data_IF_020736286883
#
_entry.id   IF_020736286883
#
_cell.length_a   1.000
_cell.length_b   1.000
_cell.length_c   1.000
_cell.angle_alpha   90.00
_cell.angle_beta   90.00
_cell.angle_gamma   90.00
#
_symmetry.space_group_name_H-M   'P 1'
#
loop_
_entity.id
_entity.type
_entity.pdbx_description
1 polymer ?
#
# COMPACT_ATOMS: atom_id res chain seq x y z
N UNK A 1 -53.48 8.86 -31.87
CA UNK A 1 -53.37 7.71 -32.71
C UNK A 1 -52.64 6.44 -32.76
N UNK A 2 -53.24 5.62 -32.33
CA UNK A 2 -52.01 4.00 -31.62
C UNK A 2 -51.44 3.85 -33.41
N UNK A 3 -50.01 3.50 -32.53
CA UNK A 3 -49.38 2.61 -33.54
C UNK A 3 -48.75 1.17 -33.06
N UNK A 4 -49.33 0.29 -33.22
CA UNK A 4 -49.56 -1.04 -32.77
C UNK A 4 -48.06 -1.94 -33.64
N UNK A 5 -46.87 -1.64 -32.82
CA UNK A 5 -45.41 -2.30 -33.01
C UNK A 5 -45.75 -3.66 -33.13
N UNK A 6 -45.18 -4.35 -34.05
CA UNK A 6 -44.89 -5.88 -34.59
C UNK A 6 -44.28 -6.44 -34.15
N UNK A 7 -43.74 -7.30 -32.78
CA UNK A 7 -42.73 -8.04 -33.23
C UNK A 7 -42.37 -9.12 -34.07
N UNK A 8 -40.97 -8.82 -34.51
CA UNK A 8 -40.31 -9.73 -35.16
C UNK A 8 -39.57 -10.97 -34.19
N UNK A 9 -39.95 -11.89 -34.58
CA UNK A 9 -39.10 -12.98 -33.63
C UNK A 9 -37.89 -13.61 -34.41
N UNK A 10 -36.84 -13.29 -34.45
CA UNK A 10 -35.47 -13.65 -34.91
C UNK A 10 -35.20 -14.83 -34.24
N UNK A 11 -35.16 -16.02 -34.91
CA UNK A 11 -34.53 -17.58 -34.85
C UNK A 11 -33.35 -17.56 -35.54
N UNK A 12 -32.42 -17.42 -34.47
CA UNK A 12 -30.67 -17.75 -34.96
C UNK A 12 -30.57 -19.12 -35.17
N UNK A 13 -30.17 -19.74 -35.86
CA UNK A 13 -29.68 -21.23 -36.11
C UNK A 13 -28.08 -21.23 -35.32
N UNK A 14 -27.93 -21.54 -34.55
CA UNK A 14 -26.72 -21.74 -34.00
C UNK A 14 -26.06 -22.67 -35.02
N UNK A 15 -24.76 -21.57 -35.67
CA UNK A 15 -23.45 -22.18 -36.03
C UNK A 15 -22.50 -22.97 -34.87
N UNK A 16 -22.61 -24.46 -34.82
CA UNK A 16 -21.75 -25.33 -33.78
C UNK A 16 -20.32 -24.63 -34.19
N UNK A 17 -19.02 -24.23 -33.12
CA UNK A 17 -17.88 -23.82 -33.59
C UNK A 17 -17.44 -24.83 -32.37
N UNK A 18 -16.70 -25.62 -33.40
CA UNK A 18 -15.95 -26.63 -32.84
C UNK A 18 -14.22 -25.69 -32.42
N UNK A 19 -14.56 -25.49 -31.15
CA UNK A 19 -13.14 -25.41 -30.79
C UNK A 19 -12.39 -25.91 -30.42
N UNK A 20 -10.94 -26.54 -30.99
CA UNK A 20 -10.38 -27.36 -30.77
C UNK A 20 -9.18 -27.04 -29.21
N UNK A 21 -9.55 -27.52 -28.45
CA UNK A 21 -8.93 -27.20 -26.74
C UNK A 21 -7.20 -28.05 -26.85
N UNK A 22 -6.54 -26.76 -27.33
CA UNK A 22 -5.17 -27.60 -27.29
C UNK A 22 -4.87 -27.28 -25.66
N UNK A 23 -4.41 -28.19 -24.88
CA UNK A 23 -3.60 -27.88 -23.65
C UNK A 23 -2.99 -27.23 -23.48
N UNK A 24 -3.34 -25.92 -23.42
CA UNK A 24 -2.46 -25.13 -22.18
C UNK A 24 -1.94 -25.27 -21.31
N UNK A 25 -0.70 -25.73 -21.40
CA UNK A 25 0.18 -25.72 -20.45
C UNK A 25 0.42 -24.52 -19.39
N UNK A 26 0.42 -24.16 -18.21
CA UNK A 26 0.20 -23.07 -17.21
C UNK A 26 1.55 -22.87 -17.61
N UNK A 27 1.61 -21.25 -17.91
CA UNK A 27 2.43 -20.25 -18.48
C UNK A 27 2.94 -19.93 -16.99
N UNK A 28 3.98 -20.69 -16.93
CA UNK A 28 4.83 -19.80 -15.37
C UNK A 28 5.30 -18.96 -16.14
N UNK A 29 5.12 -17.91 -16.11
CA UNK A 29 5.78 -16.32 -16.29
C UNK A 29 6.22 -16.09 -14.70
N UNK A 30 7.80 -16.69 -15.06
CA UNK A 30 8.83 -16.09 -13.73
C UNK A 30 8.45 -14.82 -14.35
N UNK A 31 8.37 -13.62 -13.11
CA UNK A 31 8.61 -12.36 -13.36
C UNK A 31 10.17 -12.03 -14.01
N UNK A 32 10.56 -11.97 -15.22
CA UNK A 32 11.61 -10.99 -16.06
C UNK A 32 12.10 -10.07 -15.03
N UNK A 33 12.85 -10.74 -14.06
CA UNK A 33 13.20 -9.06 -13.16
C UNK A 33 13.61 -8.10 -14.54
N UNK A 34 12.81 -7.26 -14.78
CA UNK A 34 13.15 -5.90 -15.84
C UNK A 34 14.62 -5.07 -15.07
N UNK A 35 15.56 -5.08 -15.55
CA UNK A 35 17.09 -4.92 -14.78
C UNK A 35 16.57 -2.99 -15.04
N UNK A 36 15.34 -2.97 -13.61
CA UNK A 36 14.91 -1.42 -13.50
C UNK A 36 15.73 -0.51 -12.90
N UNK A 37 15.91 0.58 -13.10
CA UNK A 37 17.33 1.13 -12.02
C UNK A 37 17.60 1.11 -11.12
N UNK A 38 17.53 0.99 -9.78
CA UNK A 38 18.17 0.32 -8.95
C UNK A 38 18.02 1.50 -8.04
N UNK A 39 18.60 2.81 -8.87
CA UNK A 39 19.15 3.80 -7.93
C UNK A 39 17.45 4.77 -7.88
N UNK A 40 16.55 4.75 -8.72
CA UNK A 40 15.62 5.56 -8.25
C UNK A 40 13.91 4.69 -7.96
N UNK A 41 14.61 3.21 -7.31
CA UNK A 41 13.48 2.80 -7.05
C UNK A 41 13.38 2.59 -5.44
N UNK A 42 12.36 3.03 -4.49
CA UNK A 42 13.00 2.81 -3.03
C UNK A 42 11.67 1.78 -2.83
N UNK A 43 12.05 0.81 -1.78
CA UNK A 43 11.59 0.10 -1.30
C UNK A 43 11.31 0.12 0.21
N UNK A 44 9.90 -0.52 0.55
CA UNK A 44 10.00 -0.59 2.25
C UNK A 44 9.76 -1.56 2.82
N UNK A 45 9.90 -2.46 3.41
CA UNK A 45 9.93 -3.82 3.90
C UNK A 45 10.03 -4.79 3.41
N UNK A 46 10.86 -4.68 1.82
CA UNK A 46 11.01 -5.43 1.14
C UNK A 46 9.96 -5.54 -0.52
N UNK A 47 9.40 -4.29 -0.08
CA UNK A 47 8.27 -3.95 -1.43
C UNK A 47 7.96 -2.70 -1.78
N UNK A 48 8.00 -2.59 -3.48
CA UNK A 48 8.47 -1.81 -4.20
C UNK A 48 7.39 -0.74 -3.44
N UNK A 49 7.96 0.87 -3.17
CA UNK A 49 7.32 2.35 -2.60
C UNK A 49 6.13 2.71 -3.81
N UNK A 50 5.07 2.37 -3.45
CA UNK A 50 3.86 3.39 -4.23
C UNK A 50 4.27 4.76 -4.02
N UNK A 51 4.81 5.52 -3.39
CA UNK A 51 4.93 6.80 -2.63
C UNK A 51 6.39 7.07 -2.07
N UNK A 52 6.96 7.84 -2.84
CA UNK A 52 8.30 8.60 -2.34
C UNK A 52 8.59 10.08 -2.05
N UNK A 53 9.12 9.88 -0.95
CA UNK A 53 9.45 11.71 -0.67
C UNK A 53 10.80 11.78 -0.05
N UNK A 54 11.13 12.96 0.00
CA UNK A 54 12.56 13.04 0.19
C UNK A 54 12.78 14.68 0.35
N UNK A 55 12.75 14.97 1.28
CA UNK A 55 12.93 16.50 1.73
C UNK A 55 12.94 16.49 3.02
N UNK A 56 12.34 17.74 3.47
CA UNK A 56 11.96 18.43 4.87
C UNK A 56 10.22 19.08 4.60
N UNK A 57 9.60 19.24 5.87
CA UNK A 57 8.19 20.04 6.30
C UNK A 57 7.26 20.19 4.90
N UNK A 58 7.32 18.60 4.94
CA UNK A 58 6.09 18.42 3.53
C UNK A 58 5.10 17.31 4.61
N UNK A 59 3.78 18.14 3.88
CA UNK A 59 2.73 16.87 3.80
C UNK A 59 2.65 15.67 2.98
N UNK A 60 2.87 14.17 3.63
CA UNK A 60 2.28 12.93 2.42
C UNK A 60 1.31 12.47 3.05
N UNK A 61 0.50 11.96 2.03
CA UNK A 61 -0.75 11.57 1.84
C UNK A 61 -0.74 10.22 1.02
N UNK A 62 -1.33 9.13 1.49
CA UNK A 62 -1.64 7.79 1.37
C UNK A 62 -2.77 8.07 0.68
N UNK A 63 -3.67 6.90 0.12
CA UNK A 63 -4.78 6.77 -0.57
C UNK A 63 -5.80 6.03 0.43
N UNK A 64 -6.76 5.20 -0.03
CA UNK A 64 -7.94 4.54 0.36
C UNK A 64 -7.63 3.08 0.65
N UNK A 65 -6.51 2.28 0.13
CA UNK A 65 -6.15 1.21 0.47
C UNK A 65 -4.38 1.12 0.52
N UNK A 66 -4.18 -0.31 0.45
CA UNK A 66 -2.96 -0.29 0.80
C UNK A 66 -1.52 0.27 -0.21
N UNK A 67 -0.66 1.22 0.78
CA UNK A 67 0.38 1.63 -0.26
C UNK A 67 1.31 1.36 0.89
N UNK A 68 2.59 1.57 -0.15
CA UNK A 68 4.09 1.21 0.37
C UNK A 68 5.05 2.58 0.70
N UNK A 69 4.80 3.34 1.37
CA UNK A 69 5.60 4.69 1.45
C UNK A 69 6.80 4.76 1.95
N UNK A 70 7.82 5.83 1.41
CA UNK A 70 8.86 5.37 1.79
C UNK A 70 9.25 7.11 1.77
N UNK A 71 9.43 7.48 2.73
CA UNK A 71 9.94 8.91 3.14
C UNK A 71 11.57 9.01 3.63
N UNK A 72 12.09 10.49 3.25
CA UNK A 72 13.42 10.47 4.07
C UNK A 72 13.30 11.62 3.93
N UNK A 73 14.55 12.34 4.74
CA UNK A 73 14.74 13.70 5.81
C UNK A 73 13.60 13.85 6.70
N UNK A 74 13.56 15.12 7.12
CA UNK A 74 12.73 15.30 8.39
C UNK A 74 11.73 16.56 8.71
N UNK A 75 10.78 16.56 9.73
CA UNK A 75 9.98 17.27 10.00
C UNK A 75 8.86 17.05 9.03
N UNK A 76 8.62 15.98 8.49
CA UNK A 76 7.96 15.67 7.04
C UNK A 76 6.29 15.12 8.73
N UNK A 77 5.06 15.28 7.59
CA UNK A 77 3.85 14.49 8.17
C UNK A 77 3.23 13.77 7.29
N UNK A 78 3.44 12.04 8.04
CA UNK A 78 2.53 11.15 6.54
C UNK A 78 1.96 10.83 7.37
N UNK A 79 0.52 10.71 6.49
CA UNK A 79 -0.66 10.45 6.53
C UNK A 79 -1.01 9.09 5.61
N UNK A 80 -1.13 7.78 6.25
CA UNK A 80 -0.94 6.66 4.82
C UNK A 80 -2.74 6.32 5.04
N UNK A 81 -3.79 6.63 5.54
CA UNK A 81 -5.13 6.80 4.93
C UNK A 81 -5.88 5.40 5.40
N UNK A 82 -6.41 5.11 4.49
CA UNK A 82 -7.52 3.64 4.62
C UNK A 82 -6.20 2.74 4.23
N UNK A 83 -6.61 1.11 4.73
CA UNK A 83 -5.76 0.32 4.53
C UNK A 83 -4.65 -0.35 4.99
N UNK A 84 -3.96 -1.59 5.00
CA UNK A 84 -2.60 -1.95 5.53
C UNK A 84 -1.35 -1.90 4.68
N UNK A 85 -0.67 -0.54 5.96
CA UNK A 85 -0.12 0.05 4.92
C UNK A 85 1.73 -0.17 5.25
N UNK A 86 2.38 0.40 4.73
CA UNK A 86 3.94 0.05 4.87
C UNK A 86 4.48 1.45 4.83
N UNK A 87 4.88 1.49 6.13
CA UNK A 87 5.34 3.37 6.26
C UNK A 87 6.76 3.08 6.50
N UNK A 88 7.86 3.49 5.51
CA UNK A 88 9.60 3.43 6.20
C UNK A 88 9.59 4.78 6.07
N UNK A 89 10.54 5.15 7.37
CA UNK A 89 11.05 6.87 7.14
C UNK A 89 12.19 6.56 7.28
N UNK A 90 12.92 6.97 6.83
CA UNK A 90 14.62 7.43 7.04
C UNK A 90 14.81 8.79 7.23
N UNK A 91 14.79 9.35 8.62
CA UNK A 91 15.12 10.88 8.74
C UNK A 91 14.22 11.15 10.12
N UNK A 92 14.67 11.86 10.57
CA UNK A 92 14.21 12.78 11.86
C UNK A 92 13.20 13.73 11.97
N UNK A 93 12.76 13.38 13.65
CA UNK A 93 11.40 14.51 13.82
C UNK A 93 10.14 14.29 12.69
N UNK A 94 9.96 12.91 12.43
CA UNK A 94 8.92 12.89 11.01
C UNK A 94 7.56 12.73 12.33
N UNK A 95 6.11 13.20 11.60
CA UNK A 95 4.85 12.40 12.44
C UNK A 95 4.61 11.55 11.36
N UNK A 96 4.06 9.87 11.81
CA UNK A 96 3.97 9.16 11.08
C UNK A 96 2.21 8.69 11.29
N UNK A 97 1.43 8.90 10.59
CA UNK A 97 0.09 8.43 11.26
C UNK A 97 -0.41 6.58 10.18
N UNK A 98 -0.62 6.22 10.51
CA UNK A 98 -1.22 4.59 10.11
C UNK A 98 -2.57 5.12 9.38
N UNK A 99 -3.33 5.22 10.36
CA UNK A 99 -4.73 6.05 10.09
C UNK A 99 -5.88 4.55 10.03
N UNK A 100 -6.38 3.93 9.45
CA UNK A 100 -7.66 3.14 9.48
C UNK A 100 -7.04 1.98 8.50
N UNK A 101 -6.56 0.44 9.51
CA UNK A 101 -5.99 -0.62 9.02
C UNK A 101 -5.35 -0.98 9.66
N UNK A 102 -4.68 -2.55 9.37
CA UNK A 102 -3.45 -3.23 10.32
C UNK A 102 -1.94 -2.44 9.50
N UNK A 103 -1.34 -1.76 10.09
CA UNK A 103 0.28 -1.04 9.32
C UNK A 103 0.97 -1.48 10.13
N UNK A 104 2.22 -1.67 9.69
CA UNK A 104 3.56 -1.35 9.51
C UNK A 104 4.36 -0.35 9.42
N UNK A 105 5.22 0.19 10.32
CA UNK A 105 5.63 1.69 10.58
C UNK A 105 6.78 1.62 11.16
N UNK A 106 7.93 1.65 10.20
CA UNK A 106 9.15 2.10 10.55
C UNK A 106 9.89 2.88 9.98
N UNK A 107 10.41 3.78 11.55
CA UNK A 107 11.40 4.93 11.64
C UNK A 107 13.10 4.26 11.88
N UNK A 108 13.64 4.38 11.02
CA UNK A 108 15.16 4.04 11.17
C UNK A 108 15.64 5.58 11.83
N UNK A 109 15.56 6.67 11.74
CA UNK A 109 16.28 8.20 12.27
C UNK A 109 15.78 8.37 13.40
N UNK A 110 16.04 9.49 14.11
CA UNK A 110 15.96 10.10 14.93
C UNK A 110 14.87 10.60 15.39
N UNK A 111 14.33 10.82 17.00
CA UNK A 111 13.15 11.66 17.40
C UNK A 111 11.99 11.57 16.93
N UNK A 112 11.50 10.42 15.69
CA UNK A 112 10.12 10.37 15.02
C UNK A 112 8.92 10.01 16.10
N UNK A 113 7.57 10.47 15.88
CA UNK A 113 6.61 10.28 16.66
C UNK A 113 5.26 9.15 15.30
N UNK A 114 5.04 8.23 16.12
CA UNK A 114 4.08 7.49 15.06
C UNK A 114 3.48 7.14 16.00
N UNK A 115 2.05 6.91 15.24
CA UNK A 115 0.23 6.86 15.68
C UNK A 115 -0.04 5.34 14.31
N UNK A 116 -0.22 4.05 15.25
CA UNK A 116 -0.68 3.26 14.24
C UNK A 116 -2.07 3.41 13.68
N UNK A 117 -2.76 3.48 14.96
CA UNK A 117 -4.32 4.25 14.86
C UNK A 117 -5.57 3.25 14.88
N UNK A 118 -6.63 3.00 14.09
CA UNK A 118 -7.48 1.76 13.94
C UNK A 118 -6.92 0.63 13.36
N UNK A 119 -6.20 -0.89 13.97
CA UNK A 119 -6.04 -1.83 13.74
C UNK A 119 -5.25 -2.46 14.25
N UNK A 120 -4.71 -3.64 13.82
CA UNK A 120 -3.69 -4.42 14.72
C UNK A 120 -2.09 -3.86 14.48
N UNK A 121 -1.63 -2.83 15.51
CA UNK A 121 -0.41 -2.29 14.14
C UNK A 121 1.00 -2.83 14.79
N UNK A 122 1.77 -2.74 13.51
CA UNK A 122 3.45 -2.91 14.17
C UNK A 122 4.28 -1.61 14.18
N UNK A 123 4.51 -1.24 14.89
CA UNK A 123 5.41 -0.63 14.99
C UNK A 123 7.11 -0.61 15.34
N UNK A 124 8.20 0.12 14.45
CA UNK A 124 9.76 -0.13 14.75
C UNK A 124 10.41 1.26 15.21
N UNK A 125 11.11 1.71 15.81
CA UNK A 125 11.55 2.52 15.88
C UNK A 125 13.32 2.09 16.02
N UNK A 126 13.96 2.97 15.25
CA UNK A 126 15.62 2.61 15.92
C UNK A 126 16.18 3.23 16.75
N UNK A 127 15.55 4.20 17.00
CA UNK A 127 16.23 5.51 18.51
C UNK A 127 15.11 5.20 19.34
N UNK A 128 15.63 4.89 20.51
CA UNK A 128 14.82 5.59 21.75
C UNK A 128 14.41 6.89 22.31
N UNK A 129 14.42 7.51 21.61
CA UNK A 129 13.68 9.28 21.66
C UNK A 129 12.48 9.22 20.34
N UNK A 130 12.58 8.10 20.05
CA UNK A 130 11.19 8.22 19.19
C UNK A 130 9.86 7.66 19.84
N UNK A 131 9.00 8.10 20.13
CA UNK A 131 7.65 7.78 20.29
C UNK A 131 6.55 6.98 19.83
N UNK A 132 5.64 6.21 20.53
CA UNK A 132 5.12 4.90 19.59
C UNK A 132 3.48 5.06 20.26
N UNK A 133 2.78 5.23 19.73
CA UNK A 133 0.89 5.24 20.28
C UNK A 133 0.54 3.94 19.44
N UNK A 134 0.07 2.54 20.23
CA UNK A 134 -0.81 1.92 18.88
C UNK A 134 -2.00 2.76 19.01
N UNK A 135 -2.69 3.52 19.73
CA UNK A 135 -3.83 3.83 19.30
C UNK A 135 -4.95 2.32 19.82
N UNK A 136 -6.15 2.01 18.84
CA UNK A 136 -7.27 0.85 19.08
C UNK A 136 -6.49 -0.23 18.39
N UNK A 137 -7.04 -1.66 18.81
CA UNK A 137 -6.65 -2.75 18.52
C UNK A 137 -5.55 -3.54 19.32
N UNK A 138 -5.09 -4.20 18.84
CA UNK A 138 -3.54 -4.66 19.55
C UNK A 138 -2.34 -4.79 18.93
N UNK A 139 -1.59 -3.76 19.64
CA UNK A 139 -0.46 -2.96 18.72
C UNK A 139 0.60 -4.04 19.69
N UNK A 140 1.85 -3.76 18.49
CA UNK A 140 3.18 -4.66 18.54
C UNK A 140 3.98 -3.26 17.94
N UNK A 141 4.71 -2.67 19.51
CA UNK A 141 6.32 -1.44 19.42
C UNK A 141 7.37 -2.56 19.83
N UNK A 142 8.47 -1.84 19.35
CA UNK A 142 10.07 -2.45 19.26
C UNK A 142 10.66 -2.63 20.75
N UNK A 143 9.85 -1.31 21.98
CA UNK A 143 10.07 -0.58 22.93
C UNK A 143 9.51 -0.99 24.07
N UNK A 144 7.92 -1.42 24.05
CA UNK A 144 7.42 -1.69 25.14
C UNK A 144 6.06 -2.32 24.45
N UNK A 145 5.08 -2.83 24.70
CA UNK A 145 3.53 -2.50 24.78
C UNK A 145 3.07 -1.08 24.15
N UNK A 146 2.39 -1.02 22.87
CA UNK A 146 1.88 0.56 22.80
C UNK A 146 0.49 -0.14 22.68
#
# INVERSE_FOLDING_TARGET
MMLKTKSYSMLIAGIAVVVLMIPSSPVSASPSVDSLNLDTQKYCLGELATIVYTGYDATVLGTVGDDVIYVSGGWNTIYAGDGDDRICVDGHFNSLFGEDGDDTIVAAGLHNQMSGGDGDDHMTAADPGSTMQGDDGRNRCNNESC
#
